data_IF_816620707384
#
_entry.id   IF_816620707384
#
_cell.length_a   1.000
_cell.length_b   1.000
_cell.length_c   1.000
_cell.angle_alpha   90.00
_cell.angle_beta   90.00
_cell.angle_gamma   90.00
#
_symmetry.space_group_name_H-M   'P 1'
#
loop_
_entity.id
_entity.type
_entity.pdbx_description
1 polymer ?
#
# COMPACT_ATOMS: atom_id res chain seq x y z
N UNK A 1 7.96 4.65 6.81
CA UNK A 1 7.58 4.42 8.39
C UNK A 1 8.82 4.12 9.36
N UNK A 2 9.29 4.17 10.32
CA UNK A 2 10.40 3.60 11.26
C UNK A 2 9.91 3.23 12.35
N UNK A 3 10.17 1.58 12.86
CA UNK A 3 9.95 0.49 13.61
C UNK A 3 10.59 1.21 14.57
N UNK A 4 10.43 1.43 15.98
CA UNK A 4 11.37 1.26 17.06
C UNK A 4 10.82 0.60 17.93
N UNK A 5 11.69 -0.74 18.25
CA UNK A 5 10.85 -1.38 19.49
C UNK A 5 11.11 -1.27 20.54
N UNK A 6 9.86 -1.87 21.39
CA UNK A 6 9.50 -1.23 22.34
C UNK A 6 10.42 -2.14 23.38
N UNK A 7 11.46 -3.37 23.24
CA UNK A 7 12.32 -4.10 24.01
C UNK A 7 13.61 -3.41 23.86
N UNK A 8 13.96 -2.13 22.57
CA UNK A 8 15.41 -1.66 22.33
C UNK A 8 15.64 -0.74 23.74
N UNK A 9 16.86 -0.72 24.58
CA UNK A 9 16.77 0.33 25.54
C UNK A 9 16.59 1.56 25.07
N UNK A 10 16.16 2.34 25.98
CA UNK A 10 14.93 3.92 25.74
C UNK A 10 16.20 4.56 24.85
N UNK A 11 17.12 4.68 25.42
CA UNK A 11 18.67 5.59 25.06
C UNK A 11 19.28 5.53 23.58
N UNK A 12 19.30 3.85 23.26
CA UNK A 12 19.80 3.78 22.04
C UNK A 12 18.51 4.22 21.11
N UNK A 13 17.29 3.60 21.60
CA UNK A 13 15.77 4.07 20.86
C UNK A 13 15.81 5.58 20.94
N UNK A 14 16.14 6.40 21.52
CA UNK A 14 16.31 7.92 20.78
C UNK A 14 17.40 8.31 20.24
N UNK A 15 18.46 7.68 20.20
CA UNK A 15 19.48 7.79 19.06
C UNK A 15 19.27 7.49 17.81
N UNK A 16 18.44 6.18 17.57
CA UNK A 16 17.61 5.82 16.52
C UNK A 16 16.58 6.71 16.25
N UNK A 17 15.93 7.33 16.98
CA UNK A 17 15.06 8.06 16.22
C UNK A 17 15.65 9.51 15.59
N UNK A 18 16.55 10.28 16.26
CA UNK A 18 17.65 11.01 16.13
C UNK A 18 18.47 10.85 14.35
N UNK A 19 18.57 9.60 14.14
CA UNK A 19 19.13 9.16 13.30
C UNK A 19 18.08 8.83 12.02
N UNK A 20 16.79 8.34 12.76
CA UNK A 20 15.62 8.92 11.47
C UNK A 20 15.06 10.00 11.20
N UNK A 21 15.29 11.21 11.81
CA UNK A 21 15.09 12.34 11.36
C UNK A 21 16.00 12.98 10.27
N UNK A 22 17.32 12.61 10.55
CA UNK A 22 18.59 12.95 10.00
C UNK A 22 18.26 12.59 8.74
N UNK A 23 18.01 10.92 8.45
CA UNK A 23 18.52 10.63 7.03
C UNK A 23 16.75 10.91 6.82
N UNK A 24 15.54 11.62 6.78
CA UNK A 24 15.05 12.26 6.13
C UNK A 24 14.80 13.53 6.15
N UNK A 25 15.89 13.91 6.57
CA UNK A 25 15.69 15.77 6.59
C UNK A 25 16.14 16.06 5.47
N UNK A 26 15.39 17.74 5.24
CA UNK A 26 15.56 17.88 3.91
C UNK A 26 17.20 17.98 2.94
N UNK A 27 17.82 18.26 3.44
CA UNK A 27 19.12 18.35 2.47
C UNK A 27 19.33 16.33 2.17
N UNK A 28 19.45 16.11 3.56
CA UNK A 28 19.81 14.53 2.93
C UNK A 28 18.89 13.64 1.75
N UNK A 29 17.71 13.88 2.03
CA UNK A 29 16.30 13.72 1.02
C UNK A 29 16.48 14.00 -0.42
N UNK A 30 16.66 15.47 -0.44
CA UNK A 30 17.05 16.33 -1.79
C UNK A 30 18.24 14.93 -2.34
N UNK A 31 19.52 15.34 -1.88
CA UNK A 31 20.46 14.83 -2.45
C UNK A 31 20.33 13.27 -2.39
N UNK A 32 19.61 12.59 -1.88
CA UNK A 32 19.32 11.06 -2.30
C UNK A 32 17.99 11.03 -3.59
N UNK A 33 17.44 11.77 -3.39
CA UNK A 33 15.90 12.02 -4.64
C UNK A 33 16.87 12.15 -6.18
N UNK A 34 17.92 12.89 -5.82
CA UNK A 34 18.86 13.50 -6.86
C UNK A 34 19.07 12.25 -7.75
N UNK A 35 19.65 10.92 -6.43
CA UNK A 35 20.61 9.61 -7.15
C UNK A 35 19.49 8.70 -7.19
N UNK A 36 18.30 9.03 -6.37
CA UNK A 36 17.64 7.23 -6.77
C UNK A 36 16.44 7.68 -7.17
N UNK A 37 16.09 9.32 -7.72
CA UNK A 37 14.87 9.69 -8.24
C UNK A 37 13.64 8.99 -7.52
N UNK A 38 14.16 8.77 -6.19
CA UNK A 38 12.20 8.38 -5.33
C UNK A 38 12.54 10.00 -4.08
N UNK A 39 11.25 10.18 -4.46
CA UNK A 39 10.89 11.41 -3.43
C UNK A 39 9.94 10.53 -2.14
N UNK A 40 10.32 11.26 -0.90
CA UNK A 40 9.58 10.72 0.05
C UNK A 40 9.23 12.29 0.92
N UNK A 41 9.57 13.27 0.22
CA UNK A 41 9.27 14.78 1.22
C UNK A 41 8.70 15.22 -0.16
N UNK A 42 7.44 16.01 -0.17
CA UNK A 42 6.93 17.00 -1.67
C UNK A 42 8.08 18.35 -1.56
N UNK A 43 8.71 18.83 -0.14
CA UNK A 43 9.70 19.63 -0.01
C UNK A 43 10.86 19.61 -0.99
N UNK A 44 11.15 18.33 -1.35
CA UNK A 44 12.44 17.33 -2.05
C UNK A 44 12.12 17.73 -3.59
N UNK A 45 10.85 17.37 -3.93
CA UNK A 45 10.30 17.42 -5.59
C UNK A 45 10.08 18.77 -5.41
N UNK A 46 9.46 19.39 -4.87
CA UNK A 46 9.71 21.38 -5.03
C UNK A 46 10.88 21.89 -4.97
N UNK A 47 12.09 21.29 -4.78
CA UNK A 47 12.59 21.99 -4.68
C UNK A 47 13.47 22.14 -5.95
N UNK A 48 14.51 23.89 -6.04
CA UNK A 48 14.17 24.20 -7.91
C UNK A 48 15.45 23.48 -8.37
N UNK A 49 16.60 23.05 -8.42
CA UNK A 49 17.32 21.77 -8.66
C UNK A 49 16.30 20.81 -9.42
N UNK A 50 15.26 20.75 -8.68
CA UNK A 50 14.49 19.25 -9.68
C UNK A 50 13.60 20.20 -10.68
N UNK A 51 13.34 21.50 -10.43
CA UNK A 51 12.81 22.38 -11.60
C UNK A 51 13.81 22.30 -13.13
N UNK A 52 14.93 22.67 -12.62
CA UNK A 52 15.72 23.04 -13.66
C UNK A 52 16.78 21.26 -13.93
N UNK A 53 16.13 20.24 -13.77
CA UNK A 53 16.46 18.84 -13.98
C UNK A 53 15.44 18.76 -14.88
N UNK A 54 14.17 18.88 -14.63
CA UNK A 54 12.64 18.50 -14.61
C UNK A 54 12.54 17.78 -16.41
N UNK A 55 13.20 18.62 -17.73
CA UNK A 55 13.55 17.84 -19.20
C UNK A 55 14.22 16.84 -18.93
N UNK A 56 15.16 16.53 -18.29
CA UNK A 56 16.09 15.17 -18.13
C UNK A 56 15.21 14.18 -17.37
N UNK A 57 13.94 14.24 -17.13
CA UNK A 57 13.33 13.21 -16.05
C UNK A 57 12.57 12.67 -16.35
N UNK A 58 11.68 13.06 -17.78
CA UNK A 58 10.81 12.49 -18.49
C UNK A 58 9.41 12.24 -18.16
N UNK A 59 9.22 13.60 -16.99
CA UNK A 59 7.71 13.87 -16.62
C UNK A 59 8.03 13.16 -15.30
N UNK A 60 8.77 12.88 -14.51
CA UNK A 60 8.53 12.47 -13.55
C UNK A 60 8.22 13.61 -12.03
N UNK A 61 9.28 14.73 -12.53
CA UNK A 61 8.76 16.40 -11.36
C UNK A 61 7.46 15.92 -11.98
N UNK A 62 7.05 16.67 -13.26
CA UNK A 62 5.48 16.84 -13.40
C UNK A 62 4.74 16.11 -12.87
N UNK A 63 4.94 14.49 -12.63
CA UNK A 63 3.95 13.69 -12.18
C UNK A 63 3.91 14.10 -10.55
N UNK A 64 4.90 13.80 -9.70
CA UNK A 64 4.93 14.60 -8.67
C UNK A 64 4.47 15.01 -7.94
N UNK A 65 4.47 16.41 -8.67
CA UNK A 65 3.72 17.45 -8.29
C UNK A 65 2.63 17.63 -8.60
N UNK A 66 2.02 16.73 -9.64
CA UNK A 66 0.76 16.77 -9.98
C UNK A 66 -1.08 16.13 -9.06
N UNK A 67 -1.80 16.28 -9.25
CA UNK A 67 -2.88 16.14 -8.45
C UNK A 67 -2.75 14.25 -8.59
N UNK A 68 -2.45 13.79 -10.02
CA UNK A 68 -2.48 12.61 -10.33
C UNK A 68 -1.61 11.89 -9.73
N UNK A 69 -0.93 11.74 -8.39
CA UNK A 69 0.03 11.28 -7.82
C UNK A 69 -0.98 10.61 -6.82
N UNK A 70 -1.68 10.91 -6.46
CA UNK A 70 -3.02 10.59 -5.27
C UNK A 70 -3.92 9.35 -6.12
N UNK A 71 -3.85 9.78 -7.39
CA UNK A 71 -4.36 8.29 -8.37
C UNK A 71 -4.05 6.85 -8.20
N UNK A 72 -2.51 6.79 -7.48
CA UNK A 72 -2.82 5.12 -7.27
C UNK A 72 -3.90 4.59 -5.90
N UNK A 73 -4.04 3.38 -6.25
CA UNK A 73 -4.86 2.95 -5.31
C UNK A 73 -4.13 2.81 -3.60
N UNK A 74 -4.57 3.39 -2.57
CA UNK A 74 -3.79 3.46 -1.48
C UNK A 74 -3.40 1.95 -1.45
N UNK A 75 -2.31 1.72 -0.54
CA UNK A 75 -1.58 0.33 -0.06
C UNK A 75 -2.43 -0.41 0.48
N UNK A 76 -3.48 0.40 1.47
CA UNK A 76 -4.48 -0.91 2.25
C UNK A 76 -3.61 -0.66 3.42
N UNK A 77 -4.37 -1.16 4.34
CA UNK A 77 -3.81 -1.56 5.87
C UNK A 77 -3.21 -3.31 5.20
N UNK A 78 -2.34 -3.05 5.73
CA UNK A 78 -1.70 -4.61 5.93
C UNK A 78 -2.44 -5.82 6.55
N UNK A 79 -2.28 -7.14 5.92
CA UNK A 79 -3.32 -8.07 6.88
C UNK A 79 -2.39 -8.36 7.98
N UNK A 80 -3.33 -8.65 9.39
CA UNK A 80 -2.70 -9.17 10.66
C UNK A 80 -2.15 -10.08 10.39
N UNK A 81 -0.76 -10.24 10.46
CA UNK A 81 0.22 -11.77 10.66
C UNK A 81 0.70 -11.91 9.45
N UNK A 82 1.16 -11.36 8.12
CA UNK A 82 1.42 -11.92 6.77
C UNK A 82 2.25 -13.04 6.84
N UNK A 83 3.54 -12.85 7.53
CA UNK A 83 3.71 -14.21 7.12
C UNK A 83 3.07 -15.60 6.95
N UNK A 84 2.41 -15.48 8.10
CA UNK A 84 0.85 -16.53 8.14
C UNK A 84 0.10 -16.76 7.10
N UNK A 85 -0.48 -15.75 6.72
CA UNK A 85 -1.07 -15.65 5.25
C UNK A 85 -0.87 -15.30 4.31
N UNK A 86 0.53 -15.09 3.86
CA UNK A 86 0.98 -15.43 2.38
C UNK A 86 1.13 -17.04 1.86
N UNK A 87 1.21 -17.62 3.11
CA UNK A 87 1.33 -19.11 2.68
C UNK A 87 -0.43 -19.15 1.84
N UNK A 88 -0.79 -19.24 2.27
CA UNK A 88 -2.64 -19.55 1.79
C UNK A 88 -2.75 -18.72 0.13
N UNK A 89 -2.36 -17.98 0.48
CA UNK A 89 -2.45 -16.91 -1.21
C UNK A 89 -1.36 -17.78 -2.16
N UNK A 90 -0.33 -18.37 -1.67
CA UNK A 90 0.77 -18.90 -2.47
C UNK A 90 -0.06 -20.03 -2.99
N UNK A 91 -0.72 -20.67 -2.68
CA UNK A 91 -1.60 -22.47 -2.67
C UNK A 91 -2.76 -21.96 -3.93
N UNK A 92 -3.54 -20.59 -3.37
CA UNK A 92 -4.97 -20.38 -4.14
C UNK A 92 -4.16 -19.64 -5.58
N UNK A 93 -3.29 -18.93 -5.92
CA UNK A 93 -2.70 -18.43 -6.91
C UNK A 93 -2.16 -19.55 -8.39
N UNK A 94 -1.50 -20.74 -7.83
CA UNK A 94 -1.07 -22.12 -8.53
C UNK A 94 -2.31 -22.43 -9.12
N UNK A 95 -3.57 -22.36 -8.34
CA UNK A 95 -4.44 -23.21 -8.77
C UNK A 95 -5.54 -22.18 -9.56
N UNK A 96 -5.47 -21.03 -9.93
CA UNK A 96 -5.68 -19.98 -11.04
C UNK A 96 -4.80 -20.09 -12.09
N UNK A 97 -3.87 -20.12 -12.24
CA UNK A 97 -3.12 -19.64 -13.20
C UNK A 97 -2.89 -21.43 -14.26
N UNK A 98 -2.67 -22.20 -13.43
CA UNK A 98 -3.03 -23.24 -13.81
C UNK A 98 -4.42 -23.95 -14.77
N UNK A 99 -5.54 -23.32 -14.43
CA UNK A 99 -6.65 -22.93 -15.12
C UNK A 99 -7.81 -24.08 -14.31
N UNK A 100 -7.21 -24.27 -13.36
CA UNK A 100 -8.17 -25.44 -12.23
C UNK A 100 -9.48 -24.94 -11.31
N UNK A 101 -9.64 -23.65 -11.56
CA UNK A 101 -10.53 -22.80 -10.42
C UNK A 101 -10.68 -21.47 -11.82
N UNK A 102 -11.67 -20.78 -11.44
CA UNK A 102 -11.99 -19.60 -12.38
C UNK A 102 -11.46 -18.22 -10.95
N UNK A 103 -10.81 -17.39 -11.37
CA UNK A 103 -10.63 -16.06 -10.29
C UNK A 103 -11.15 -16.17 -9.16
N UNK A 104 -12.84 -16.01 -9.27
CA UNK A 104 -13.35 -15.34 -8.09
C UNK A 104 -13.57 -17.01 -7.71
N UNK A 105 -13.32 -18.35 -7.89
CA UNK A 105 -13.46 -19.31 -6.80
C UNK A 105 -12.16 -19.17 -6.26
N UNK A 106 -10.93 -19.19 -6.93
CA UNK A 106 -10.02 -19.17 -6.05
C UNK A 106 -9.71 -18.14 -5.32
N UNK A 107 -10.60 -16.94 -5.10
CA UNK A 107 -10.27 -15.45 -4.03
C UNK A 107 -11.10 -15.68 -3.46
N UNK A 108 -12.65 -16.69 -3.59
CA UNK A 108 -13.47 -16.99 -2.49
C UNK A 108 -13.28 -18.12 -1.52
N UNK A 109 -12.14 -19.11 -1.88
CA UNK A 109 -11.14 -20.31 -1.33
C UNK A 109 -10.31 -19.14 -0.40
N UNK A 110 -9.51 -18.50 -0.70
CA UNK A 110 -8.49 -17.81 -0.26
C UNK A 110 -9.30 -16.87 0.96
N UNK A 111 -10.53 -15.91 0.71
CA UNK A 111 -11.03 -15.38 1.62
C UNK A 111 -11.29 -16.15 2.98
N UNK A 112 -12.22 -17.64 2.56
CA UNK A 112 -12.50 -18.76 3.56
C UNK A 112 -11.39 -19.15 4.44
N UNK A 113 -10.28 -19.57 4.11
CA UNK A 113 -9.12 -20.00 4.58
C UNK A 113 -8.01 -19.00 5.07
N UNK A 114 -8.41 -17.83 4.76
CA UNK A 114 -7.39 -16.62 5.67
C UNK A 114 -8.84 -15.87 6.47
N UNK A 115 -9.96 -16.56 7.11
CA UNK A 115 -10.98 -16.31 7.90
C UNK A 115 -10.48 -17.44 8.38
N UNK A 116 -10.48 -18.75 8.23
CA UNK A 116 -10.49 -19.77 9.19
C UNK A 116 -9.44 -19.60 10.10
N UNK A 117 -7.72 -18.66 9.59
CA UNK A 117 -6.55 -18.92 10.02
C UNK A 117 -6.61 -17.64 11.30
N UNK A 118 -7.51 -16.49 10.90
CA UNK A 118 -7.59 -15.39 11.34
C UNK A 118 -8.90 -15.60 12.78
N UNK A 119 -9.71 -16.38 12.75
CA UNK A 119 -10.67 -16.98 13.43
C UNK A 119 -9.53 -17.87 14.66
N UNK A 120 -8.70 -18.21 14.59
CA UNK A 120 -7.86 -19.08 14.97
C UNK A 120 -7.09 -18.07 15.97
N UNK A 121 -6.34 -17.31 15.41
CA UNK A 121 -5.40 -16.22 16.10
C UNK A 121 -6.54 -15.00 16.85
N UNK A 122 -7.50 -14.74 16.24
CA UNK A 122 -8.47 -14.03 17.54
C UNK A 122 -8.77 -14.86 18.75
N UNK A 123 -9.24 -16.42 18.60
CA UNK A 123 -9.25 -16.91 19.57
C UNK A 123 -8.10 -16.93 20.70
N UNK A 124 -7.14 -17.22 19.85
CA UNK A 124 -5.77 -17.51 21.15
C UNK A 124 -5.64 -16.57 21.37
N UNK A 125 -5.75 -14.97 21.00
CA UNK A 125 -5.29 -13.52 21.39
C UNK A 125 -5.96 -13.53 22.41
N UNK A 126 -7.93 -13.47 22.20
CA UNK A 126 -8.75 -13.23 23.44
C UNK A 126 -8.44 -14.26 24.80
N UNK A 127 -8.02 -15.30 24.50
CA UNK A 127 -7.46 -16.47 25.64
C UNK A 127 -6.29 -15.92 26.51
N UNK A 128 -5.56 -15.84 25.80
CA UNK A 128 -3.79 -15.31 26.26
C UNK A 128 -3.78 -13.99 25.73
N UNK A 129 -3.68 -13.42 25.28
CA UNK A 129 -3.16 -12.04 24.32
C UNK A 129 -1.68 -12.12 23.86
N UNK A 130 -1.72 -13.01 23.20
CA UNK A 130 -0.72 -14.07 22.09
C UNK A 130 -0.02 -12.98 21.43
N UNK A 131 -1.29 -12.07 20.80
CA UNK A 131 -1.11 -10.59 19.98
C UNK A 131 -1.12 -9.40 20.63
N UNK A 132 -0.82 -9.05 21.82
CA UNK A 132 -0.93 -8.10 22.99
C UNK A 132 -2.54 -7.86 22.60
N UNK A 133 -3.42 -8.15 22.47
CA UNK A 133 -4.75 -7.71 22.08
C UNK A 133 -4.79 -7.24 21.35
N UNK A 134 -3.81 -6.87 20.05
CA UNK A 134 -3.85 -6.74 18.70
C UNK A 134 -4.18 -8.12 17.66
N UNK A 135 -4.27 -8.67 18.23
CA UNK A 135 -5.09 -9.84 17.03
C UNK A 135 -6.08 -9.62 16.21
N UNK A 136 -6.16 -10.14 15.41
CA UNK A 136 -7.34 -9.64 14.43
C UNK A 136 -9.03 -10.19 15.15
N UNK A 137 -10.04 -9.78 14.59
CA UNK A 137 -11.49 -9.55 15.19
C UNK A 137 -12.07 -9.85 13.85
N UNK A 138 -12.41 -11.03 13.90
CA UNK A 138 -13.50 -11.09 12.69
C UNK A 138 -15.11 -10.15 12.50
N UNK A 139 -15.45 -9.95 11.48
CA UNK A 139 -17.12 -9.52 11.52
C UNK A 139 -17.73 -10.47 11.12
N UNK A 140 -19.18 -9.91 12.02
CA UNK A 140 -19.85 -11.39 11.48
C UNK A 140 -20.18 -11.52 10.27
N UNK A 141 -20.65 -12.56 9.05
CA UNK A 141 -21.41 -12.45 8.13
C UNK A 141 -22.36 -11.86 7.68
N UNK A 142 -22.18 -10.91 6.42
CA UNK A 142 -23.01 -10.03 6.00
C UNK A 142 -23.47 -9.98 4.20
N UNK A 143 -24.42 -9.38 4.33
CA UNK A 143 -24.72 -9.57 3.01
C UNK A 143 -23.23 -8.91 1.72
N UNK A 144 -23.27 -9.32 0.77
CA UNK A 144 -22.09 -8.64 0.05
C UNK A 144 -21.92 -7.14 0.09
N UNK A 145 -23.61 -7.09 -0.53
CA UNK A 145 -24.05 -5.49 -0.76
C UNK A 145 -23.83 -4.70 0.24
N UNK A 146 -24.18 -5.30 1.26
CA UNK A 146 -23.19 -4.36 2.58
C UNK A 146 -22.20 -3.90 2.87
N UNK A 147 -20.98 -4.44 2.54
CA UNK A 147 -19.96 -4.85 2.43
C UNK A 147 -19.43 -3.40 0.82
N UNK A 148 -20.05 -3.60 0.03
CA UNK A 148 -19.84 -2.89 -1.10
C UNK A 148 -20.24 -1.30 -0.79
N UNK A 149 -21.16 -1.08 -0.10
CA UNK A 149 -22.03 0.31 -0.10
C UNK A 149 -21.16 0.54 0.99
N UNK A 150 -19.86 0.38 1.96
CA UNK A 150 -19.82 0.60 2.87
C UNK A 150 -18.63 1.89 2.44
N UNK A 151 -17.71 3.23 2.95
CA UNK A 151 -16.89 4.04 2.52
C UNK A 151 -15.62 3.35 2.32
N UNK A 152 -14.73 3.53 1.35
CA UNK A 152 -13.82 2.51 1.27
C UNK A 152 -13.50 0.91 1.15
N UNK A 153 -14.89 0.83 0.56
CA UNK A 153 -15.03 -0.74 0.29
C UNK A 153 -14.19 -1.21 -0.86
N UNK A 154 -14.21 -2.12 -1.53
CA UNK A 154 -14.05 -2.79 -2.55
C UNK A 154 -15.50 -2.40 -3.31
N UNK A 155 -14.75 -1.89 -4.82
CA UNK A 155 -15.62 -1.88 -5.68
C UNK A 155 -16.05 -3.30 -6.29
N UNK A 156 -17.71 -3.05 -6.87
CA UNK A 156 -18.48 -4.04 -7.40
C UNK A 156 -17.67 -4.37 -8.53
N UNK A 157 -18.01 -5.59 -9.20
CA UNK A 157 -17.48 -6.09 -10.66
C UNK A 157 -18.25 -5.28 -11.81
N UNK A 158 -17.24 -4.54 -12.36
CA UNK A 158 -17.78 -3.61 -13.34
C UNK A 158 -18.22 -4.68 -15.12
N UNK A 159 -19.16 -4.38 -15.81
CA UNK A 159 -19.36 -5.30 -16.81
C UNK A 159 -18.32 -4.71 -17.50
N UNK A 160 -17.39 -3.88 -18.07
CA UNK A 160 -16.30 -3.68 -18.17
C UNK A 160 -14.98 -3.54 -17.91
N UNK A 161 -14.46 -4.56 -17.11
CA UNK A 161 -13.24 -4.31 -16.59
C UNK A 161 -11.92 -4.37 -17.15
N UNK A 162 -11.71 -4.26 -18.50
CA UNK A 162 -10.69 -4.45 -19.50
C UNK A 162 -11.54 -3.03 -20.33
N UNK A 163 -11.64 -1.92 -20.35
CA UNK A 163 -12.05 -1.08 -21.39
C UNK A 163 -10.62 -0.99 -22.13
N UNK A 164 -10.88 -0.57 -23.74
CA UNK A 164 -9.59 -0.46 -24.36
C UNK A 164 -8.18 0.84 -23.55
N UNK A 165 -7.49 0.96 -23.74
CA UNK A 165 -6.97 1.71 -23.57
C UNK A 165 -7.07 3.15 -24.21
N UNK A 166 -7.00 4.24 -24.17
CA UNK A 166 -7.19 5.92 -24.81
C UNK A 166 -5.59 6.34 -24.61
N UNK A 167 -4.79 6.63 -25.57
CA UNK A 167 -4.15 7.83 -25.77
C UNK A 167 -4.14 9.12 -25.68
N UNK A 168 -3.75 9.49 -24.28
CA UNK A 168 -3.60 11.14 -24.38
C UNK A 168 -2.74 12.04 -24.35
N UNK A 169 -2.61 13.01 -25.14
CA UNK A 169 -1.89 13.78 -25.37
C UNK A 169 -0.96 14.51 -24.51
N UNK A 170 0.46 14.25 -24.69
CA UNK A 170 1.01 14.55 -23.04
C UNK A 170 1.24 15.96 -22.73
N UNK A 171 0.80 17.23 -23.77
CA UNK A 171 0.79 18.63 -22.97
C UNK A 171 -0.48 18.68 -22.62
N UNK A 172 -1.23 18.31 -23.31
CA UNK A 172 -3.06 18.17 -22.94
C UNK A 172 -3.04 17.60 -21.54
N UNK A 173 -2.47 16.86 -20.92
CA UNK A 173 -2.40 15.83 -19.92
C UNK A 173 -1.77 16.68 -18.62
N UNK A 174 -0.21 17.12 -18.89
CA UNK A 174 0.29 18.19 -18.02
C UNK A 174 -0.51 19.65 -18.16
N UNK A 175 -1.22 20.17 -19.04
CA UNK A 175 -2.35 21.62 -19.12
C UNK A 175 -3.32 21.19 -18.07
N UNK A 176 -3.76 19.93 -17.56
CA UNK A 176 -4.42 19.34 -16.36
C UNK A 176 -3.58 19.46 -15.33
N UNK A 177 -2.24 19.65 -14.99
CA UNK A 177 -1.65 19.95 -13.89
C UNK A 177 -1.71 20.99 -13.26
N UNK A 178 -1.14 21.67 -14.05
CA UNK A 178 -0.63 23.45 -14.11
C UNK A 178 -1.93 24.23 -14.05
N UNK A 179 -1.91 24.47 -12.33
CA UNK A 179 -3.15 25.39 -11.80
C UNK A 179 -2.51 26.84 -12.19
#
# INVERSE_FOLDING_TARGET
>A
SWTLFKSTPVDRRKAAWLYAQFVVSKTVDVKKSHVGLTFIRESSVNHDSFSERAPKLGGLVEFYRSPDRVMWSPTGINVPDYPKLAQIWWQQIGDVNSGAFTPQQAMDRLAEEMDLVMARMQAADEKAETYGGCGPRLNEPMDPAEWLNKPGSPKAKLDNEKPQGETVNYDELVKRWMK
#
